data_IF_040111188536
#
_entry.id   IF_040111188536
#
_cell.length_a   1.000
_cell.length_b   1.000
_cell.length_c   1.000
_cell.angle_alpha   90.00
_cell.angle_beta   90.00
_cell.angle_gamma   90.00
#
_symmetry.space_group_name_H-M   'P 1'
#
loop_
_entity.id
_entity.type
_entity.pdbx_description
1 polymer ?
#
# COMPACT_ATOMS: atom_id res chain seq x y z
N UNK A 1 -21.66 -3.48 -12.26
CA UNK A 1 -19.92 -3.57 -11.01
C UNK A 1 -21.12 -4.12 -9.77
N UNK A 2 -20.48 -4.99 -9.61
CA UNK A 2 -21.26 -5.76 -8.36
C UNK A 2 -20.24 -6.43 -7.26
N UNK A 3 -20.60 -6.67 -6.20
CA UNK A 3 -19.78 -7.52 -5.28
C UNK A 3 -20.09 -9.09 -6.06
N UNK A 4 -18.71 -9.43 -5.84
CA UNK A 4 -18.75 -10.77 -5.89
C UNK A 4 -19.50 -11.87 -4.88
N UNK A 5 -19.96 -13.26 -4.62
CA UNK A 5 -20.63 -13.87 -3.73
C UNK A 5 -19.46 -14.08 -2.65
N UNK A 6 -18.32 -14.08 -2.54
CA UNK A 6 -16.82 -13.91 -1.75
C UNK A 6 -17.21 -12.81 -0.80
N UNK A 7 -17.07 -11.90 -1.96
CA UNK A 7 -16.94 -10.51 -0.96
C UNK A 7 -18.40 -9.64 -0.41
N UNK A 8 -19.45 -10.40 -0.72
CA UNK A 8 -20.72 -9.80 -0.46
C UNK A 8 -20.95 -10.61 1.34
N UNK A 9 -20.42 -12.00 1.21
CA UNK A 9 -20.19 -12.93 2.12
C UNK A 9 -19.85 -12.31 3.05
N UNK A 10 -18.59 -11.62 3.18
CA UNK A 10 -17.37 -11.21 4.01
C UNK A 10 -18.05 -9.87 4.32
N UNK A 11 -18.37 -9.26 3.84
CA UNK A 11 -18.95 -7.76 4.16
C UNK A 11 -20.31 -8.39 4.88
N UNK A 12 -21.01 -8.58 4.99
CA UNK A 12 -22.40 -8.92 5.18
C UNK A 12 -22.55 -9.77 6.93
N UNK A 13 -21.25 -10.72 6.98
CA UNK A 13 -20.87 -11.58 7.86
C UNK A 13 -20.17 -10.19 8.85
N UNK A 14 -19.42 -9.63 8.45
CA UNK A 14 -18.76 -8.30 9.42
C UNK A 14 -19.89 -7.39 10.09
N UNK A 15 -20.92 -7.36 8.99
CA UNK A 15 -21.93 -6.53 9.81
C UNK A 15 -22.96 -6.94 10.32
N UNK A 16 -23.15 -8.66 10.55
CA UNK A 16 -23.89 -8.86 11.11
C UNK A 16 -22.90 -8.99 12.84
N UNK A 17 -21.51 -8.72 12.61
CA UNK A 17 -20.49 -9.07 13.73
C UNK A 17 -19.63 -9.83 13.80
N UNK A 18 -20.43 -11.13 12.99
CA UNK A 18 -19.85 -12.24 13.06
C UNK A 18 -18.26 -12.77 12.25
N UNK A 19 -17.58 -13.58 12.22
CA UNK A 19 -16.57 -13.86 11.36
C UNK A 19 -16.55 -14.34 10.60
N UNK A 20 -16.07 -14.62 9.20
CA UNK A 20 -16.03 -15.40 7.99
C UNK A 20 -16.25 -16.86 8.25
N UNK A 21 -17.04 -17.98 7.74
CA UNK A 21 -17.53 -19.11 8.06
C UNK A 21 -15.83 -19.74 7.56
N UNK A 22 -15.88 -20.75 8.56
CA UNK A 22 -14.61 -21.27 8.61
C UNK A 22 -15.25 -22.53 7.97
N UNK A 23 -14.54 -22.45 7.01
CA UNK A 23 -14.04 -23.32 5.88
C UNK A 23 -12.81 -24.25 6.14
N UNK A 24 -12.63 -25.49 6.23
CA UNK A 24 -11.21 -25.81 6.38
C UNK A 24 -10.21 -25.78 5.73
N UNK A 25 -9.10 -25.05 5.68
CA UNK A 25 -7.95 -24.86 4.79
C UNK A 25 -7.81 -23.64 4.22
N UNK A 26 -6.44 -23.07 3.91
CA UNK A 26 -6.29 -21.68 3.34
C UNK A 26 -6.15 -21.62 1.91
N UNK A 27 -7.56 -21.70 1.28
CA UNK A 27 -7.76 -21.58 0.17
C UNK A 27 -7.34 -20.45 -0.42
N UNK A 28 -7.75 -20.05 -1.57
CA UNK A 28 -7.60 -18.33 -1.65
C UNK A 28 -8.70 -17.46 -1.36
N UNK A 29 -10.02 -18.51 -1.60
CA UNK A 29 -11.39 -17.96 -0.85
C UNK A 29 -11.39 -17.56 0.06
N UNK A 30 -10.82 -18.70 1.05
CA UNK A 30 -10.61 -18.33 2.54
C UNK A 30 -10.03 -17.44 2.69
N UNK A 31 -8.78 -16.94 2.16
CA UNK A 31 -7.83 -16.09 2.60
C UNK A 31 -8.53 -14.47 2.11
N UNK A 32 -9.07 -14.72 1.09
CA UNK A 32 -9.49 -13.53 0.70
C UNK A 32 -10.97 -13.09 1.63
N UNK A 33 -11.95 -14.08 2.08
CA UNK A 33 -12.81 -13.84 2.77
C UNK A 33 -12.13 -13.43 4.42
N UNK A 34 -10.97 -13.47 4.86
CA UNK A 34 -10.41 -13.77 6.22
C UNK A 34 -9.84 -12.19 6.04
N UNK A 35 -9.25 -12.25 5.17
CA UNK A 35 -8.29 -10.42 4.63
C UNK A 35 -9.34 -9.03 4.35
N UNK A 36 -10.72 -9.70 3.67
CA UNK A 36 -12.06 -8.68 3.79
C UNK A 36 -12.41 -8.50 5.62
N UNK A 37 -12.35 -9.60 5.95
CA UNK A 37 -12.94 -9.19 7.69
C UNK A 37 -12.18 -8.21 8.25
N UNK A 38 -10.95 -9.01 7.75
CA UNK A 38 -9.22 -8.01 8.78
C UNK A 38 -9.60 -6.78 8.65
N UNK A 39 -9.51 -6.14 7.69
CA UNK A 39 -9.22 -5.02 6.74
C UNK A 39 -10.83 -4.37 7.73
N UNK A 40 -11.94 -4.57 7.70
CA UNK A 40 -13.17 -4.15 7.86
C UNK A 40 -12.85 -4.04 9.47
N UNK A 41 -12.33 -5.12 10.14
CA UNK A 41 -12.42 -4.77 11.48
C UNK A 41 -11.05 -3.66 11.77
N UNK A 42 -9.84 -3.69 11.26
CA UNK A 42 -9.27 -2.66 11.59
C UNK A 42 -9.85 -1.05 10.96
N UNK A 43 -9.89 -1.12 10.14
CA UNK A 43 -11.13 0.13 9.69
C UNK A 43 -11.84 0.73 10.64
N UNK A 44 -12.92 -0.14 11.00
CA UNK A 44 -13.57 0.30 12.42
C UNK A 44 -12.87 0.78 13.59
N UNK A 45 -11.97 0.37 13.42
CA UNK A 45 -10.97 0.29 15.22
C UNK A 45 -10.44 2.40 14.74
N UNK A 46 -9.60 2.08 13.78
CA UNK A 46 -8.61 3.03 13.26
C UNK A 46 -9.98 4.36 13.19
N UNK A 47 -11.15 4.27 12.40
CA UNK A 47 -12.23 5.12 12.71
C UNK A 47 -12.86 5.46 13.81
N UNK A 48 -13.41 4.90 14.65
CA UNK A 48 -13.49 4.85 16.04
C UNK A 48 -12.50 5.89 17.06
N UNK A 49 -11.29 5.62 16.77
CA UNK A 49 -9.91 6.65 17.25
C UNK A 49 -10.30 7.57 16.51
N UNK A 50 -10.35 7.87 15.46
CA UNK A 50 -10.47 9.31 14.95
C UNK A 50 -11.64 9.94 15.27
N UNK A 51 -12.88 9.73 15.95
CA UNK A 51 -13.50 10.68 16.22
C UNK A 51 -13.10 10.81 17.98
N UNK A 52 -12.30 10.43 18.23
CA UNK A 52 -11.69 11.14 19.71
C UNK A 52 -10.83 12.31 19.76
N UNK A 53 -11.57 13.56 20.18
CA UNK A 53 -10.40 14.22 19.94
C UNK A 53 -9.67 13.95 21.12
N UNK A 54 -8.71 14.44 20.78
CA UNK A 54 -7.42 14.05 22.29
C UNK A 54 -5.67 13.35 22.05
N UNK A 55 -4.89 13.44 23.03
CA UNK A 55 -3.77 12.77 22.01
C UNK A 55 -3.78 11.30 22.40
N UNK A 56 -3.25 10.77 21.45
CA UNK A 56 -3.51 9.13 21.05
C UNK A 56 -2.18 8.77 22.18
N UNK A 57 -2.40 8.00 23.16
CA UNK A 57 -1.11 7.28 23.48
C UNK A 57 0.05 6.97 21.86
N UNK A 58 0.72 7.43 22.55
CA UNK A 58 2.00 6.97 21.35
C UNK A 58 3.44 6.66 21.99
N UNK A 59 3.89 5.73 21.39
CA UNK A 59 5.85 5.52 21.74
C UNK A 59 6.69 5.76 20.65
N UNK A 60 7.64 6.10 20.25
CA UNK A 60 8.46 6.46 19.51
C UNK A 60 9.78 5.15 19.28
N UNK A 61 9.29 4.45 17.79
CA UNK A 61 10.26 3.67 17.60
C UNK A 61 11.87 3.81 17.31
N UNK A 62 12.28 3.11 17.41
CA UNK A 62 14.08 3.54 17.38
C UNK A 62 14.35 3.76 15.97
N UNK A 63 13.69 3.99 14.99
CA UNK A 63 13.89 4.20 13.59
C UNK A 63 13.70 5.52 13.36
N UNK A 64 12.66 6.31 14.44
CA UNK A 64 11.79 7.76 14.27
C UNK A 64 10.68 7.12 14.16
N UNK A 65 10.00 6.13 13.54
CA UNK A 65 8.79 6.12 13.54
C UNK A 65 7.78 5.90 14.71
N UNK A 66 6.67 6.29 14.82
CA UNK A 66 5.69 6.56 16.03
C UNK A 66 4.45 5.16 15.70
N UNK A 67 4.72 4.53 17.33
CA UNK A 67 3.23 3.53 17.24
C UNK A 67 2.44 4.24 18.13
N UNK A 68 1.22 3.34 17.96
CA UNK A 68 -0.29 3.78 18.66
C UNK A 68 -0.72 2.59 19.39
N UNK A 69 -1.37 2.89 20.94
CA UNK A 69 -2.21 1.49 21.22
C UNK A 69 -2.83 1.08 20.12
N UNK A 70 -3.50 1.54 18.85
CA UNK A 70 -4.14 0.85 17.98
C UNK A 70 -3.64 0.07 17.07
N UNK A 71 -2.29 0.36 17.15
CA UNK A 71 -1.57 -0.86 16.17
C UNK A 71 -1.39 -1.97 16.65
N UNK A 72 -1.35 -2.01 18.03
CA UNK A 72 -1.24 -3.61 18.85
C UNK A 72 -2.77 -4.21 18.78
N UNK A 73 -3.75 -3.21 19.35
CA UNK A 73 -5.09 -3.73 18.94
C UNK A 73 -5.23 -4.33 17.70
N UNK A 74 -5.04 -3.97 16.73
CA UNK A 74 -5.14 -4.57 15.51
C UNK A 74 -4.57 -5.59 15.05
N UNK A 75 -3.22 -5.54 15.67
CA UNK A 75 -2.29 -7.07 15.23
C UNK A 75 -3.28 -8.01 16.11
N UNK A 76 -3.32 -7.76 17.75
CA UNK A 76 -4.09 -8.48 18.33
C UNK A 76 -5.25 -9.39 18.08
N UNK A 77 -6.00 -8.55 17.40
CA UNK A 77 -7.31 -9.10 17.21
C UNK A 77 -6.93 -9.72 16.05
N UNK A 78 -6.13 -9.52 14.98
CA UNK A 78 -6.03 -9.68 13.63
C UNK A 78 -5.61 -11.54 13.80
N UNK A 79 -4.31 -11.50 14.79
CA UNK A 79 -3.66 -12.63 14.81
C UNK A 79 -4.30 -13.87 15.63
N UNK A 80 -4.79 -13.32 17.25
CA UNK A 80 -5.57 -14.15 17.54
C UNK A 80 -6.57 -14.74 16.92
N UNK A 81 -7.50 -14.34 15.77
CA UNK A 81 -8.51 -14.79 15.30
C UNK A 81 -7.84 -15.86 13.64
N UNK A 82 -6.84 -15.40 13.48
CA UNK A 82 -6.10 -15.79 12.28
C UNK A 82 -5.55 -17.49 12.78
N UNK A 83 -5.50 -17.42 13.84
CA UNK A 83 -4.78 -18.55 14.43
C UNK A 83 -6.10 -19.62 15.01
N UNK A 84 -7.14 -19.26 15.13
CA UNK A 84 -8.47 -19.68 15.26
C UNK A 84 -9.16 -20.33 14.09
N UNK A 85 -8.48 -19.50 13.04
CA UNK A 85 -9.12 -20.11 11.54
C UNK A 85 -8.08 -20.34 10.56
N UNK A 86 -7.04 -20.49 10.56
CA UNK A 86 -5.76 -21.24 9.88
C UNK A 86 -4.44 -21.56 11.00
N UNK A 87 -4.36 -22.44 12.20
CA UNK A 87 -4.07 -22.57 12.81
C UNK A 87 -2.36 -22.92 12.58
N UNK A 88 -1.92 -23.17 11.39
CA UNK A 88 -0.98 -22.95 10.64
C UNK A 88 -0.15 -22.18 10.40
N UNK A 89 -0.82 -20.95 9.47
CA UNK A 89 -0.44 -20.00 9.23
C UNK A 89 0.17 -19.50 10.39
N UNK A 90 1.32 -18.97 9.73
CA UNK A 90 2.55 -18.14 10.49
C UNK A 90 1.52 -16.04 10.60
N UNK A 91 1.89 -15.36 11.59
CA UNK A 91 1.68 -14.12 11.81
C UNK A 91 2.87 -13.43 11.84
N UNK A 92 3.02 -12.22 10.83
CA UNK A 92 3.94 -11.04 10.39
C UNK A 92 3.28 -9.61 10.74
N UNK A 93 3.58 -9.36 11.90
CA UNK A 93 3.18 -7.52 12.50
C UNK A 93 4.41 -6.62 12.54
N UNK A 94 4.02 -5.75 11.88
CA UNK A 94 5.18 -4.35 11.93
C UNK A 94 5.70 -4.45 13.61
N UNK A 95 4.47 -4.55 14.14
CA UNK A 95 4.65 -4.17 15.67
C UNK A 95 5.33 -5.18 16.60
N UNK A 96 4.73 -6.38 16.08
CA UNK A 96 5.44 -7.29 16.63
C UNK A 96 6.56 -7.70 16.19
N UNK A 97 7.20 -7.39 15.03
CA UNK A 97 8.22 -7.19 14.95
C UNK A 97 8.92 -8.88 14.10
N UNK A 98 8.18 -9.39 13.80
CA UNK A 98 8.35 -10.87 13.38
C UNK A 98 8.82 -10.77 11.76
N UNK A 99 9.87 -11.58 11.59
CA UNK A 99 10.49 -11.60 10.62
C UNK A 99 9.36 -13.54 9.53
N UNK A 100 9.66 -12.91 8.44
CA UNK A 100 8.82 -13.75 6.99
C UNK A 100 9.66 -15.21 7.08
N UNK A 101 8.55 -16.16 7.36
CA UNK A 101 9.39 -17.92 7.57
C UNK A 101 10.11 -18.43 6.28
N UNK A 102 11.09 -18.62 6.22
CA UNK A 102 11.97 -19.68 5.49
C UNK A 102 11.02 -20.59 4.40
N UNK A 103 9.71 -20.66 4.83
CA UNK A 103 8.73 -21.75 4.04
C UNK A 103 7.14 -21.35 4.55
N UNK A 104 6.09 -22.29 4.06
CA UNK A 104 5.24 -22.29 4.45
C UNK A 104 4.35 -20.82 4.21
N UNK A 105 2.74 -21.03 4.55
CA UNK A 105 1.71 -19.83 4.51
C UNK A 105 2.09 -18.64 5.51
N UNK A 106 1.93 -17.61 5.48
CA UNK A 106 1.95 -16.56 6.24
C UNK A 106 1.21 -15.45 6.03
N UNK A 107 0.70 -14.65 6.87
CA UNK A 107 -0.03 -12.91 6.78
C UNK A 107 0.93 -12.38 7.72
N UNK A 108 1.29 -11.02 6.75
CA UNK A 108 1.94 -9.76 6.92
C UNK A 108 1.04 -9.08 7.00
N UNK A 109 1.17 -8.12 8.13
CA UNK A 109 0.44 -6.88 8.24
C UNK A 109 1.00 -5.72 8.52
N UNK A 110 0.75 -4.57 7.92
CA UNK A 110 0.88 -3.01 8.69
C UNK A 110 -0.39 -2.64 9.14
N UNK A 111 -0.53 -3.17 9.83
CA UNK A 111 -2.02 -1.87 10.66
C UNK A 111 -2.09 -0.71 10.48
N UNK A 112 -1.40 0.55 10.32
CA UNK A 112 -1.57 1.64 10.15
C UNK A 112 -0.24 2.09 9.18
N UNK A 113 -0.20 1.91 8.14
CA UNK A 113 0.97 2.01 7.03
C UNK A 113 0.72 3.61 6.78
N UNK A 114 1.87 4.76 7.22
CA UNK A 114 1.91 5.88 6.89
C UNK A 114 0.92 6.46 8.81
N UNK A 115 1.76 6.10 9.37
CA UNK A 115 1.38 6.44 11.22
C UNK A 115 1.54 8.16 11.05
N UNK A 116 2.42 8.59 10.41
CA UNK A 116 2.56 10.25 10.45
C UNK A 116 1.20 10.45 9.94
N UNK A 117 0.78 10.09 8.93
CA UNK A 117 -0.41 10.73 8.11
C UNK A 117 -1.72 10.47 9.14
N UNK A 118 -1.88 9.43 10.16
CA UNK A 118 -2.74 8.74 11.67
C UNK A 118 -2.60 9.75 12.09
N UNK A 119 -1.49 9.84 12.56
CA UNK A 119 -1.19 10.99 13.89
C UNK A 119 -1.78 12.67 13.52
N UNK A 120 -1.79 12.93 12.01
CA UNK A 120 -2.15 13.95 11.54
C UNK A 120 -3.39 14.58 11.12
N UNK A 121 -4.16 13.55 11.58
CA UNK A 121 -5.70 13.00 10.93
C UNK A 121 -5.96 13.46 9.70
N UNK A 122 -4.66 12.66 8.99
CA UNK A 122 -4.91 12.89 7.18
C UNK A 122 -5.94 11.39 6.90
N UNK A 123 -5.74 11.43 5.60
CA UNK A 123 -6.81 10.73 5.00
C UNK A 123 -5.81 9.55 3.89
N UNK A 124 -4.49 10.04 3.79
CA UNK A 124 -3.75 9.31 3.39
C UNK A 124 -3.11 7.82 4.18
N UNK A 125 -3.81 7.23 5.32
CA UNK A 125 -3.09 5.74 5.92
C UNK A 125 -4.18 4.85 5.60
N UNK A 126 -3.58 3.78 5.77
CA UNK A 126 -4.43 2.69 5.79
C UNK A 126 -3.94 1.39 5.99
N UNK A 127 -4.89 0.32 6.55
CA UNK A 127 -4.42 -1.20 6.86
C UNK A 127 -3.47 -1.79 5.42
N UNK A 128 -2.86 -2.52 5.63
CA UNK A 128 -2.54 -3.44 4.40
C UNK A 128 -2.50 -4.48 5.11
N UNK A 129 -2.54 -5.79 4.20
CA UNK A 129 -2.54 -7.67 4.23
C UNK A 129 -1.43 -8.09 3.36
N UNK A 130 -1.09 -8.88 3.34
CA UNK A 130 0.15 -9.66 2.22
C UNK A 130 -0.05 -10.91 2.77
N UNK A 131 -0.86 -12.04 1.19
CA UNK A 131 -0.82 -13.43 2.08
C UNK A 131 0.72 -13.87 1.71
N UNK A 132 1.79 -14.75 2.22
CA UNK A 132 2.74 -15.33 1.16
C UNK A 132 2.31 -17.08 1.45
N UNK A 133 3.42 -17.50 0.36
CA UNK A 133 3.32 -18.69 0.31
C UNK A 133 4.93 -19.23 -0.10
N UNK A 134 5.88 -19.54 0.88
CA UNK A 134 6.94 -19.49 0.65
C UNK A 134 7.54 -18.95 0.55
N UNK A 135 7.82 -17.90 0.97
CA UNK A 135 8.16 -16.50 1.01
C UNK A 135 7.53 -15.73 -0.26
N UNK A 136 6.98 -16.33 -0.98
CA UNK A 136 6.30 -15.45 -2.02
C UNK A 136 4.84 -14.83 -1.83
N UNK A 137 4.91 -13.59 -1.97
CA UNK A 137 3.59 -13.50 -1.62
C UNK A 137 2.22 -13.07 -2.67
N UNK A 138 1.43 -13.83 -2.26
CA UNK A 138 0.48 -14.35 -3.41
C UNK A 138 -1.16 -13.72 -3.11
N UNK A 139 -1.27 -13.10 -2.52
CA UNK A 139 -2.49 -12.05 -2.15
C UNK A 139 -2.04 -10.32 -1.47
N UNK A 140 -2.01 -9.54 -2.36
CA UNK A 140 -1.85 -8.19 -1.83
C UNK A 140 -3.38 -7.49 -1.82
N UNK A 141 -3.57 -6.41 -0.07
CA UNK A 141 -4.87 -6.12 0.07
C UNK A 141 -4.54 -4.55 0.86
N UNK A 142 -5.32 -3.95 0.81
CA UNK A 142 -5.21 -2.71 1.40
C UNK A 142 -7.00 -2.22 1.71
N UNK A 143 -6.85 -1.66 2.97
CA UNK A 143 -8.44 -0.58 3.22
C UNK A 143 -7.78 0.74 3.60
N UNK A 144 -8.28 1.55 3.10
CA UNK A 144 -8.38 3.27 3.14
C UNK A 144 -9.71 3.48 4.45
N UNK A 145 -9.36 3.27 5.81
CA UNK A 145 -10.42 3.23 6.40
C UNK A 145 -11.29 5.47 6.55
N UNK A 146 -10.36 5.83 5.90
CA UNK A 146 -11.21 6.86 5.95
C UNK A 146 -12.49 7.23 4.60
N UNK A 147 -11.78 6.66 3.59
CA UNK A 147 -12.97 6.75 1.97
C UNK A 147 -13.43 5.73 1.96
N UNK A 148 -13.07 4.52 2.91
CA UNK A 148 -13.89 2.76 2.59
C UNK A 148 -13.18 2.44 1.29
N UNK A 149 -12.29 2.44 0.79
CA UNK A 149 -11.83 2.34 -0.71
C UNK A 149 -10.74 0.70 0.02
N UNK A 150 -11.61 -0.52 -0.15
CA UNK A 150 -10.82 -1.29 -0.17
C UNK A 150 -10.13 -2.23 -1.80
N UNK A 151 -8.96 -2.14 -1.76
CA UNK A 151 -7.96 -2.83 -2.62
C UNK A 151 -8.03 -4.27 -2.86
N UNK A 152 -8.03 -5.19 -3.64
CA UNK A 152 -7.12 -6.44 -3.65
C UNK A 152 -6.43 -6.91 -4.85
N UNK A 153 -5.21 -7.98 -4.83
CA UNK A 153 -5.31 -8.62 -5.64
C UNK A 153 -3.77 -10.28 -5.45
N UNK A 154 -4.57 -10.78 -6.17
CA UNK A 154 -4.02 -12.09 -6.37
C UNK A 154 -2.49 -11.90 -7.55
N UNK A 155 -1.34 -12.45 -6.75
CA UNK A 155 -0.58 -12.96 -7.73
C UNK A 155 -1.02 -13.09 -9.38
N UNK A 156 -0.75 -12.44 -10.57
CA UNK A 156 -1.24 -12.47 -11.54
C UNK A 156 -2.54 -12.56 -11.77
N UNK A 157 -3.34 -12.04 -10.80
CA UNK A 157 -4.80 -11.77 -11.46
C UNK A 157 -5.29 -10.29 -11.04
N UNK A 158 -6.40 -9.82 -11.97
CA UNK A 158 -6.88 -8.15 -12.03
C UNK A 158 -7.05 -7.75 -10.72
N UNK A 159 -6.64 -6.17 -10.43
CA UNK A 159 -6.79 -5.80 -9.02
C UNK A 159 -8.06 -5.63 -9.05
N UNK A 160 -9.00 -6.09 -8.10
CA UNK A 160 -10.21 -5.63 -7.47
C UNK A 160 -9.94 -4.92 -6.19
N UNK A 161 -11.27 -3.94 -7.23
CA UNK A 161 -11.39 -2.10 -6.50
C UNK A 161 -13.47 -2.21 -5.54
N UNK A 162 -13.05 -2.01 -4.04
CA UNK A 162 -14.64 -2.38 -3.77
C UNK A 162 -14.82 -1.23 -2.54
N UNK A 163 -16.00 -0.29 -3.42
CA UNK A 163 -16.35 1.04 -2.66
C UNK A 163 -17.03 0.44 -1.15
N UNK A 164 -16.74 0.38 0.10
CA UNK A 164 -18.10 0.47 0.98
C UNK A 164 -18.69 1.36 1.18
N UNK A 165 -19.56 1.57 1.43
CA UNK A 165 -20.93 2.26 1.60
C UNK A 165 -20.91 3.11 2.99
N UNK A 166 -20.63 4.44 2.60
CA UNK A 166 -19.79 5.56 3.74
C UNK A 166 -21.78 6.41 4.21
N UNK A 167 -21.91 6.82 2.71
CA UNK A 167 -23.24 7.56 2.80
C UNK A 167 -25.09 7.21 2.48
N UNK A 168 -25.05 5.82 2.73
CA UNK A 168 -26.06 5.17 2.26
C UNK A 168 -26.18 4.81 0.76
N UNK A 169 -25.73 4.93 0.10
CA UNK A 169 -24.88 3.58 -1.16
C UNK A 169 -24.98 2.54 -0.93
N UNK A 170 -25.36 1.96 -2.32
CA UNK A 170 -24.72 0.34 -2.15
C UNK A 170 -23.60 0.21 -2.05
N UNK A 171 -22.69 -0.92 -1.53
CA UNK A 171 -21.20 -1.29 -2.26
C UNK A 171 -21.46 -1.40 -3.55
N UNK A 172 -20.02 -1.07 -3.82
CA UNK A 172 -19.68 -1.11 -5.57
C UNK A 172 -18.28 -2.04 -5.69
N UNK A 173 -18.48 -2.93 -6.75
CA UNK A 173 -16.77 -3.25 -6.68
C UNK A 173 -16.90 -3.38 -8.53
N UNK A 174 -15.52 -2.88 -9.09
CA UNK A 174 -14.66 -3.15 -9.94
C UNK A 174 -13.39 -3.76 -10.22
N UNK A 175 -13.20 -4.41 -11.15
CA UNK A 175 -11.57 -4.54 -11.79
C UNK A 175 -11.30 -2.91 -12.03
N UNK A 176 -9.84 -3.04 -11.54
CA UNK A 176 -9.57 -1.67 -12.55
C UNK A 176 -8.85 -2.60 -13.51
N UNK A 177 -9.06 -1.35 -14.76
CA UNK A 177 -8.71 -1.97 -16.33
C UNK A 177 -7.35 -1.87 -16.46
N UNK A 178 -6.40 -1.85 -17.23
CA UNK A 178 -5.43 -1.52 -17.91
C UNK A 178 -5.74 -0.20 -18.84
N UNK A 179 -5.49 0.96 -18.31
CA UNK A 179 -5.36 2.06 -19.26
C UNK A 179 -4.32 2.77 -19.23
N UNK A 180 -3.96 2.31 -20.71
CA UNK A 180 -2.47 3.11 -21.30
C UNK A 180 -2.63 4.48 -21.24
N UNK A 181 -1.92 5.65 -20.66
CA UNK A 181 -2.41 6.62 -20.90
C UNK A 181 -1.04 7.50 -22.33
N UNK A 182 -1.59 8.05 -23.21
CA UNK A 182 -0.56 8.23 -24.11
C UNK A 182 -0.06 9.77 -23.92
N UNK A 183 -0.66 10.64 -22.38
CA UNK A 183 -0.03 11.38 -22.34
C UNK A 183 1.28 11.93 -22.16
N UNK A 184 2.40 12.24 -22.76
CA UNK A 184 3.96 12.75 -22.05
C UNK A 184 3.94 13.13 -21.24
N UNK A 185 2.72 14.50 -20.92
CA UNK A 185 3.03 15.01 -19.52
C UNK A 185 2.02 14.29 -18.30
N UNK A 186 3.00 14.01 -16.78
CA UNK A 186 2.25 13.40 -16.36
C UNK A 186 1.98 14.33 -14.74
N UNK A 187 1.53 13.55 -13.93
CA UNK A 187 0.84 14.07 -12.78
C UNK A 187 1.97 13.26 -11.55
N UNK A 188 2.38 13.68 -11.22
CA UNK A 188 3.85 12.60 -10.10
C UNK A 188 3.55 13.50 -8.47
N UNK A 189 2.88 11.94 -7.94
CA UNK A 189 3.56 12.25 -6.68
C UNK A 189 4.46 11.83 -5.93
N UNK A 190 5.10 12.27 -5.29
CA UNK A 190 6.82 12.23 -4.48
C UNK A 190 6.33 11.78 -3.16
N UNK A 191 6.78 11.11 -2.48
CA UNK A 191 6.71 10.19 -1.43
C UNK A 191 7.74 11.57 -0.20
N UNK A 192 7.13 12.54 0.86
CA UNK A 192 7.82 13.51 1.16
C UNK A 192 9.17 12.98 1.97
N UNK A 193 10.34 12.90 1.99
CA UNK A 193 11.29 12.56 2.70
C UNK A 193 12.64 13.16 2.84
N UNK A 194 13.23 13.70 3.76
CA UNK A 194 14.69 14.38 3.79
C UNK A 194 15.51 13.42 3.21
N UNK A 195 15.58 12.54 2.89
CA UNK A 195 16.69 11.37 1.77
C UNK A 195 16.36 11.90 0.16
N UNK A 196 14.87 12.38 -0.27
CA UNK A 196 14.13 12.76 -1.07
C UNK A 196 14.63 13.85 -1.81
N UNK A 197 15.17 15.12 -0.96
CA UNK A 197 14.91 16.47 -1.15
C UNK A 197 15.38 16.69 -2.58
N UNK A 198 16.96 16.22 -3.20
CA UNK A 198 17.12 16.22 -4.00
C UNK A 198 16.23 15.67 -5.35
N UNK A 199 15.60 14.52 -5.11
CA UNK A 199 14.40 14.29 -5.72
C UNK A 199 13.25 15.02 -6.56
N UNK A 200 12.87 15.78 -5.14
CA UNK A 200 11.87 16.93 -4.99
C UNK A 200 12.28 17.96 -5.78
N UNK A 201 13.35 18.31 -5.45
CA UNK A 201 14.16 19.53 -6.48
C UNK A 201 14.14 19.18 -7.92
N UNK A 202 14.39 18.26 -8.44
CA UNK A 202 14.29 17.67 -9.73
C UNK A 202 13.09 17.59 -10.29
N UNK A 203 12.15 16.90 -9.70
CA UNK A 203 10.65 17.05 -10.40
C UNK A 203 10.25 17.71 -10.08
N UNK A 204 10.52 19.09 -9.19
CA UNK A 204 10.19 21.12 -9.16
C UNK A 204 10.36 21.23 -10.54
N UNK A 205 12.04 21.20 -10.71
CA UNK A 205 12.52 22.32 -11.84
C UNK A 205 11.89 21.66 -13.39
N UNK A 206 12.01 19.87 -13.40
CA UNK A 206 11.04 18.95 -14.48
C UNK A 206 9.78 20.14 -14.78
N UNK A 207 8.74 20.03 -13.58
CA UNK A 207 7.71 20.37 -13.78
C UNK A 207 7.46 22.38 -13.97
N UNK A 208 9.17 23.55 -13.82
CA UNK A 208 9.02 24.31 -14.02
C UNK A 208 8.94 24.27 -15.21
N UNK A 209 10.03 23.50 -16.26
CA UNK A 209 10.38 23.68 -17.53
C UNK A 209 9.12 22.47 -18.38
N UNK A 210 7.69 22.68 -17.61
CA UNK A 210 6.92 21.97 -18.27
C UNK A 210 7.11 20.38 -18.64
N UNK A 211 7.93 19.98 -18.56
CA UNK A 211 8.28 18.57 -18.84
C UNK A 211 7.43 17.45 -17.87
N UNK A 212 6.70 17.49 -17.09
CA UNK A 212 5.53 17.30 -16.46
C UNK A 212 4.51 18.10 -15.96
N UNK A 213 3.41 17.53 -16.21
CA UNK A 213 1.88 18.02 -15.69
C UNK A 213 2.00 19.00 -14.47
N UNK A 214 2.00 17.70 -13.63
CA UNK A 214 2.26 17.92 -11.77
C UNK A 214 2.94 17.92 -11.28
N UNK A 215 3.62 18.21 -10.12
CA UNK A 215 4.17 17.70 -8.86
C UNK A 215 3.98 18.01 -7.56
N UNK A 216 2.92 17.04 -6.83
CA UNK A 216 3.09 17.23 -5.26
C UNK A 216 3.50 16.15 -4.28
N UNK A 217 3.37 16.60 -3.09
CA UNK A 217 4.31 15.91 -2.11
C UNK A 217 3.57 15.38 -1.50
N UNK A 218 2.24 13.70 -1.77
CA UNK A 218 1.80 13.84 -0.36
C UNK A 218 2.61 12.69 0.19
N UNK A 219 1.76 12.55 1.30
CA UNK A 219 2.76 10.99 2.55
C UNK A 219 1.67 10.80 2.86
N UNK A 220 2.25 9.95 3.74
CA UNK A 220 1.19 8.63 4.02
C UNK A 220 1.83 7.13 3.80
N UNK A 221 0.73 6.52 3.74
CA UNK A 221 0.77 4.92 2.77
C UNK A 221 1.82 4.72 1.90
N UNK A 222 2.77 4.29 1.67
CA UNK A 222 3.27 3.56 -0.16
C UNK A 222 2.28 3.02 -0.20
N UNK A 223 1.68 2.41 0.17
CA UNK A 223 0.69 1.08 -0.40
C UNK A 223 -0.35 1.96 -1.25
N UNK A 224 -1.14 2.75 -0.60
CA UNK A 224 -2.77 3.88 -0.97
C UNK A 224 -1.63 4.56 -2.10
N UNK A 225 -0.64 5.24 -2.19
CA UNK A 225 -0.04 5.74 -3.16
C UNK A 225 0.14 4.95 -4.36
N UNK A 226 0.22 3.88 -4.12
CA UNK A 226 0.47 2.66 -5.81
C UNK A 226 -0.99 2.20 -5.72
N UNK A 227 -1.45 2.30 -5.23
CA UNK A 227 -3.49 1.79 -5.88
C UNK A 227 -3.87 2.97 -6.39
N UNK A 228 -3.30 4.84 -5.61
CA UNK A 228 -3.85 5.59 -6.52
C UNK A 228 -3.28 5.54 -8.00
N UNK A 229 -1.78 5.29 -7.94
CA UNK A 229 -1.14 5.13 -9.14
C UNK A 229 -1.59 3.82 -10.44
N UNK A 230 -2.18 2.99 -9.38
CA UNK A 230 -3.06 1.75 -9.73
C UNK A 230 -4.53 1.98 -10.45
N UNK A 231 -4.79 3.17 -10.28
CA UNK A 231 -6.39 3.99 -10.71
C UNK A 231 -6.20 4.58 -11.49
N UNK A 232 -4.60 5.09 -11.68
CA UNK A 232 -4.06 6.01 -12.72
C UNK A 232 -4.44 7.72 -12.75
N UNK A 233 -4.37 7.85 -11.47
CA UNK A 233 -4.37 9.39 -10.80
C UNK A 233 -2.83 10.10 -11.14
N UNK A 234 -2.02 9.37 -10.57
CA UNK A 234 -0.51 10.07 -10.36
C UNK A 234 0.10 8.66 -10.77
N UNK A 235 1.75 9.36 -10.58
CA UNK A 235 2.98 8.44 -11.09
C UNK A 235 3.44 8.60 -9.39
N UNK A 236 3.56 7.70 -8.73
CA UNK A 236 4.55 7.90 -7.74
C UNK A 236 5.80 7.63 -7.24
N UNK A 237 6.11 8.18 -6.62
CA UNK A 237 7.99 8.00 -6.53
C UNK A 237 8.33 8.23 -5.17
N UNK A 238 8.91 7.48 -4.82
CA UNK A 238 9.76 6.97 -3.18
C UNK A 238 10.72 7.13 -3.47
N UNK A 239 11.85 7.65 -2.32
CA UNK A 239 13.00 7.04 -1.73
C UNK A 239 13.07 6.31 -0.45
N UNK A 240 13.25 5.13 -1.17
CA UNK A 240 12.93 3.85 0.56
C UNK A 240 13.80 4.16 0.98
N UNK A 241 14.60 4.84 2.30
CA UNK A 241 15.95 5.15 2.88
C UNK A 241 15.82 4.71 4.39
N UNK A 242 14.71 3.74 4.68
CA UNK A 242 14.86 3.99 6.05
C UNK A 242 15.26 2.78 6.68
N UNK A 243 15.96 1.77 5.64
CA UNK A 243 16.28 0.12 6.12
C UNK A 243 15.70 -0.66 4.91
N UNK A 244 15.89 -1.56 4.74
CA UNK A 244 15.59 -2.53 3.91
C UNK A 244 13.61 -3.07 3.74
N UNK A 245 12.74 -2.51 2.75
CA UNK A 245 11.28 -2.81 3.11
C UNK A 245 11.09 -4.21 3.53
N UNK A 246 10.62 -4.23 4.73
CA UNK A 246 9.83 -5.70 5.19
C UNK A 246 8.61 -5.80 4.35
N UNK A 247 7.98 -7.41 4.72
CA UNK A 247 7.33 -7.46 4.23
C UNK A 247 5.79 -7.27 4.44
N UNK A 248 5.42 -6.44 5.13
CA UNK A 248 4.41 -5.72 5.10
C UNK A 248 4.33 -4.15 4.39
N UNK A 249 5.62 -4.15 4.00
CA UNK A 249 5.80 -2.60 3.28
C UNK A 249 4.78 -2.31 2.06
N UNK A 250 5.64 -3.01 0.99
CA UNK A 250 5.75 -2.38 -0.34
C UNK A 250 4.65 -3.72 -1.31
N UNK A 251 4.92 -4.87 -0.47
CA UNK A 251 4.37 -6.43 -1.13
C UNK A 251 2.57 -5.96 -1.78
N UNK A 252 1.61 -5.50 -0.81
CA UNK A 252 0.52 -5.27 -1.05
C UNK A 252 0.38 -4.13 -2.13
N UNK A 253 0.78 -3.37 -2.41
CA UNK A 253 1.07 -2.31 -3.52
C UNK A 253 1.46 -2.63 -4.27
N UNK A 254 2.41 -3.49 -4.64
CA UNK A 254 3.32 -3.50 -5.75
C UNK A 254 2.41 -4.68 -6.26
N UNK A 255 1.98 -5.80 -5.75
CA UNK A 255 0.50 -6.14 -6.38
C UNK A 255 -0.43 -6.07 -6.46
N UNK A 256 -1.14 -4.75 -6.19
CA UNK A 256 -1.93 -4.50 -6.15
C UNK A 256 -2.01 -3.00 -7.95
N UNK A 257 -1.08 -2.89 -8.02
CA UNK A 257 -0.13 -1.96 -9.15
C UNK A 257 0.08 -2.87 -10.24
N UNK A 258 0.89 -3.95 -10.11
CA UNK A 258 0.52 -5.30 -11.28
C UNK A 258 -0.83 -5.62 -11.88
N UNK A 259 -1.28 -6.37 -10.65
CA UNK A 259 -2.53 -6.40 -11.29
C UNK A 259 -3.62 -5.67 -12.05
N UNK A 260 -3.27 -3.87 -11.69
CA UNK A 260 -3.84 -2.94 -12.83
C UNK A 260 -3.23 -3.02 -14.09
N UNK A 261 -2.21 -3.56 -14.61
CA UNK A 261 -1.18 -3.37 -15.34
C UNK A 261 -0.04 -2.37 -15.14
N UNK A 262 0.37 -2.15 -14.07
CA UNK A 262 1.62 -1.15 -14.22
C UNK A 262 2.85 -1.88 -13.70
N UNK A 263 3.32 -1.07 -13.16
CA UNK A 263 5.19 -1.48 -12.93
C UNK A 263 5.59 -0.71 -11.72
N UNK A 264 6.57 -1.31 -10.73
CA UNK A 264 7.22 -0.46 -10.51
C UNK A 264 8.59 -0.28 -10.12
N UNK A 265 9.86 0.09 -11.09
CA UNK A 265 10.56 0.31 -11.35
C UNK A 265 11.97 0.62 -10.74
N UNK A 266 13.31 0.70 -10.23
CA UNK A 266 14.04 1.33 -9.57
C UNK A 266 14.59 2.47 -10.57
N UNK A 267 16.20 2.94 -10.36
CA UNK A 267 16.47 4.52 -11.10
C UNK A 267 17.38 3.50 -12.51
N UNK A 268 17.67 2.22 -12.41
CA UNK A 268 18.07 1.20 -13.14
C UNK A 268 16.92 0.68 -14.84
N UNK A 269 15.50 1.16 -14.28
CA UNK A 269 14.71 0.21 -14.92
C UNK A 269 14.02 -0.97 -14.89
N UNK A 270 15.02 -1.42 -13.50
CA UNK A 270 14.82 -2.98 -13.64
C UNK A 270 13.46 -3.24 -12.21
N UNK A 271 12.65 -4.11 -12.40
CA UNK A 271 11.41 -4.51 -11.40
C UNK A 271 12.17 -4.43 -10.21
N UNK A 272 11.48 -3.61 -9.14
CA UNK A 272 12.24 -3.74 -7.71
C UNK A 272 11.39 -5.74 -6.97
N UNK A 273 12.11 -5.55 -5.94
CA UNK A 273 11.86 -6.70 -5.33
C UNK A 273 11.03 -6.48 -4.05
N UNK A 274 10.26 -6.90 -3.74
CA UNK A 274 8.44 -6.86 -3.10
C UNK A 274 9.09 -6.55 -1.58
N UNK A 275 10.19 -7.26 -1.13
CA UNK A 275 10.71 -7.47 0.14
C UNK A 275 12.10 -7.28 -0.03
N UNK A 276 12.94 -6.49 1.10
CA UNK A 276 13.84 -6.09 1.03
C UNK A 276 14.67 -5.12 0.17
N UNK A 277 13.80 -4.65 -0.20
CA UNK A 277 13.93 -3.23 -1.26
C UNK A 277 14.81 -1.98 -0.94
N UNK A 278 15.91 -0.88 -1.20
CA UNK A 278 16.29 -0.01 -0.75
C UNK A 278 16.31 0.89 -1.87
N UNK A 279 15.99 2.25 -1.13
CA UNK A 279 16.33 3.16 -2.14
C UNK A 279 15.07 3.38 -3.60
N UNK A 280 15.48 4.09 -4.35
CA UNK A 280 14.64 4.81 -5.19
C UNK A 280 13.59 4.14 -6.05
N UNK A 281 11.97 4.17 -6.01
CA UNK A 281 11.66 3.61 -7.14
C UNK A 281 10.77 4.66 -7.96
N UNK A 282 9.65 4.18 -8.61
CA UNK A 282 9.07 4.85 -9.61
C UNK A 282 7.66 3.75 -10.12
N UNK A 283 6.54 4.25 -9.13
CA UNK A 283 5.83 3.03 -9.54
C UNK A 283 4.65 3.46 -10.53
N UNK A 284 4.42 3.10 -11.54
CA UNK A 284 2.70 3.91 -12.28
C UNK A 284 2.38 2.32 -13.52
N UNK A 285 1.20 2.98 -13.99
CA UNK A 285 0.39 2.32 -14.69
C UNK A 285 1.41 2.41 -16.18
N UNK A 286 1.52 3.84 -16.70
CA UNK A 286 2.26 4.43 -18.12
C UNK A 286 3.35 4.86 -18.26
N UNK A 287 3.78 3.48 -19.30
CA UNK A 287 5.48 3.36 -19.39
C UNK A 287 5.97 4.75 -19.49
N UNK A 288 4.79 5.06 -20.57
CA UNK A 288 5.54 6.71 -21.32
C UNK A 288 5.85 7.89 -19.75
N UNK A 289 4.87 7.91 -19.40
CA UNK A 289 5.52 8.61 -18.41
C UNK A 289 6.31 8.62 -17.03
N UNK A 290 6.33 6.38 -16.76
CA UNK A 290 7.56 6.18 -16.35
C UNK A 290 8.48 6.33 -16.57
N UNK A 291 8.76 6.32 -18.02
CA UNK A 291 10.43 6.58 -18.60
C UNK A 291 10.56 7.82 -18.74
N UNK A 292 9.42 9.14 -19.13
CA UNK A 292 10.14 10.32 -18.79
C UNK A 292 10.17 10.58 -17.18
N UNK A 293 9.81 10.28 -16.03
CA UNK A 293 10.05 10.64 -14.89
C UNK A 293 11.76 9.78 -14.58
N UNK A 294 11.54 8.28 -15.18
CA UNK A 294 13.04 8.07 -14.93
C UNK A 294 14.42 8.86 -15.37
N UNK A 295 13.68 9.18 -16.60
CA UNK A 295 15.34 10.24 -17.49
C UNK A 295 15.65 11.15 -16.63
N UNK A 296 14.49 11.99 -16.06
CA UNK A 296 14.35 13.39 -15.21
C UNK A 296 15.05 12.94 -14.09
N UNK A 297 14.71 11.77 -13.05
CA UNK A 297 15.75 11.12 -11.93
C UNK A 297 17.22 11.07 -12.32
N UNK A 298 17.59 10.15 -13.33
CA UNK A 298 18.65 9.84 -13.72
C UNK A 298 19.45 10.92 -14.30
N UNK A 299 19.09 12.22 -14.82
CA UNK A 299 19.99 13.31 -15.13
C UNK A 299 20.12 13.98 -14.00
N UNK A 300 19.07 14.16 -12.48
CA UNK A 300 19.82 15.12 -11.63
C UNK A 300 20.86 13.89 -10.76
N UNK A 301 21.03 12.93 -10.91
CA UNK A 301 21.84 11.68 -9.89
C UNK A 301 23.38 11.97 -10.88
N UNK A 302 23.44 12.15 -12.20
CA UNK A 302 24.32 12.57 -12.94
C UNK A 302 24.76 13.89 -12.66
N UNK A 303 24.05 15.17 -12.64
CA UNK A 303 24.57 16.14 -12.46
C UNK A 303 25.49 16.25 -10.79
N UNK A 304 24.65 15.82 -10.11
CA UNK A 304 24.74 15.48 -8.62
C UNK A 304 26.67 15.02 -8.47
N UNK A 305 26.88 13.71 -9.50
CA UNK A 305 28.36 13.40 -9.49
C UNK A 305 29.55 13.73 -10.32
N UNK A 306 28.85 14.90 -10.79
CA UNK A 306 29.70 15.53 -11.77
C UNK A 306 29.56 17.29 -11.05
N UNK A 307 29.85 17.73 -10.65
CA UNK A 307 29.34 19.32 -10.14
C UNK A 307 30.53 20.53 -11.06
N UNK A 308 31.70 19.68 -11.92
CA UNK A 308 32.20 20.50 -12.60
C UNK A 308 32.43 20.63 -14.15
N UNK A 309 30.75 19.92 -14.66
CA UNK A 309 30.94 19.77 -16.32
C UNK A 309 29.44 21.33 -16.58
N UNK A 310 29.65 22.39 -15.68
CA UNK A 310 28.67 23.39 -15.80
C UNK A 310 30.13 24.92 -15.87
N UNK A 311 30.87 24.63 -15.82
CA UNK A 311 31.61 25.84 -16.00
C UNK A 311 32.15 25.94 -17.24
#
# INVERSE_FOLDING_TARGET
MSLTSVEQSAIDSFRRGKSPRQTPGAAEQDRLQFGIWALLKSARIVRDQRMHVGAVARTEKADGSMVTSIEHQIECLIEDHLYTVFPEVSFVGEESGNELPEGGTALAIDPIDGTWSFLAHAESCSTTLTWYDDGRPTLGMIINHATGELAYAFEHQRTRLIQLSLFGEADQGTDLKPHGSTAEKCLVNIHPARSADDLLAALYAAWRREELRNVRALGGSPVWSMLDAAKGHYLYVNNWGGGAASSYDLAAGILLLRGAGGEVIDLQGDAIDMVGHRGIFIAGLDSTCRNNVLRILQRARADQQDPGALI
#
